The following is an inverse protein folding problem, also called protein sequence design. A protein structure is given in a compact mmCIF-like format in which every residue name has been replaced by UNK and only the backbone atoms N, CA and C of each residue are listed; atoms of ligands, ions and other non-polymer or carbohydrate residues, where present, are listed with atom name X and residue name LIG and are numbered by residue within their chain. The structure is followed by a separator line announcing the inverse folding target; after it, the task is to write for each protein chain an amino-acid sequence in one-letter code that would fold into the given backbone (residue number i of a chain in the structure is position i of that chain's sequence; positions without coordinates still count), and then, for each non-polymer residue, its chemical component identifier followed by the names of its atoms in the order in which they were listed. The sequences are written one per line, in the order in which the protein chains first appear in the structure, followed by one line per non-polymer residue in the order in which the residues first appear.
data_IF_989618278105
#
_entry.id   IF_989618278105
#
_cell.length_a   1.000
_cell.length_b   1.000
_cell.length_c   1.000
_cell.angle_alpha   90.00
_cell.angle_beta   90.00
_cell.angle_gamma   90.00
#
_symmetry.space_group_name_H-M   'P 1'
#
loop_
_entity.id
_entity.type
_entity.pdbx_description
1 polymer ?
#
# COMPACT_ATOMS: atom_id res chain seq x y z
N UNK A 1 -11.41 21.90 32.87
CA UNK A 1 -10.14 22.53 31.73
C UNK A 1 -10.15 21.35 31.13
N UNK A 2 -10.21 21.48 29.78
CA UNK A 2 -10.26 20.38 28.61
C UNK A 2 -8.48 21.18 28.38
N UNK A 3 -7.76 19.40 28.81
CA UNK A 3 -6.56 19.76 28.33
C UNK A 3 -6.02 19.49 26.50
N UNK A 4 -5.67 20.40 26.21
CA UNK A 4 -5.36 20.46 24.70
C UNK A 4 -4.49 19.27 24.21
N UNK A 5 -5.04 18.53 23.22
CA UNK A 5 -4.05 17.44 22.55
C UNK A 5 -2.68 17.97 22.23
N UNK A 6 -1.49 17.22 23.06
CA UNK A 6 -0.25 17.63 22.28
C UNK A 6 0.30 17.25 21.18
N UNK A 7 0.72 18.27 20.39
CA UNK A 7 0.74 18.25 18.75
C UNK A 7 2.44 17.87 18.94
N UNK A 8 3.32 17.40 19.77
CA UNK A 8 4.33 17.23 20.01
C UNK A 8 4.60 16.10 19.46
N UNK A 9 3.89 14.86 19.80
CA UNK A 9 4.23 13.84 19.81
C UNK A 9 4.12 12.85 17.84
N UNK A 10 3.47 13.61 17.22
CA UNK A 10 3.60 12.96 15.80
C UNK A 10 4.29 14.02 14.71
N UNK A 11 4.64 15.34 15.19
CA UNK A 11 6.01 15.88 14.58
C UNK A 11 7.37 15.06 14.97
N UNK A 12 7.61 14.33 15.88
CA UNK A 12 8.19 13.44 16.38
C UNK A 12 8.38 12.31 15.78
N UNK A 13 7.38 11.58 14.89
CA UNK A 13 7.14 10.38 14.76
C UNK A 13 7.07 10.34 13.01
N UNK A 14 6.82 11.53 12.28
CA UNK A 14 7.15 11.68 10.86
C UNK A 14 8.38 12.09 10.84
N UNK A 15 9.09 13.04 11.87
CA UNK A 15 10.51 13.15 11.55
C UNK A 15 11.36 11.81 11.59
N UNK A 16 10.65 10.67 12.55
CA UNK A 16 11.99 9.55 13.04
C UNK A 16 11.40 9.01 11.66
N UNK A 17 9.99 8.89 11.27
CA UNK A 17 9.93 8.31 9.58
C UNK A 17 11.03 8.36 8.48
N UNK A 18 11.34 9.93 8.58
CA UNK A 18 12.18 10.35 7.81
C UNK A 18 13.60 10.13 8.21
N UNK A 19 13.84 10.14 9.04
CA UNK A 19 15.27 9.66 9.45
C UNK A 19 14.97 7.88 9.28
N UNK A 20 14.45 7.09 9.43
CA UNK A 20 14.77 6.10 8.61
C UNK A 20 15.18 6.07 7.15
N UNK A 21 13.77 6.83 6.28
CA UNK A 21 13.87 6.48 4.64
C UNK A 21 15.39 7.12 4.30
N UNK A 22 15.95 7.78 5.20
CA UNK A 22 17.63 8.41 4.93
C UNK A 22 18.58 7.24 4.87
N UNK A 23 18.16 6.17 6.08
CA UNK A 23 19.16 4.93 6.49
C UNK A 23 18.84 4.08 5.30
N UNK A 24 17.36 4.12 4.61
CA UNK A 24 17.27 2.69 4.12
C UNK A 24 17.72 3.24 2.44
N UNK A 25 18.03 4.31 2.52
CA UNK A 25 18.14 4.46 0.77
C UNK A 25 19.82 4.82 0.51
N UNK A 26 20.47 4.89 1.75
CA UNK A 26 22.00 4.45 1.89
C UNK A 26 22.56 3.59 2.62
N UNK A 27 21.42 2.24 2.47
CA UNK A 27 21.70 0.44 2.71
C UNK A 27 21.86 0.29 0.96
N UNK A 28 20.85 0.92 0.05
CA UNK A 28 20.18 0.63 -1.32
C UNK A 28 21.63 0.52 -2.05
N UNK A 29 22.82 1.69 -1.91
CA UNK A 29 23.52 1.90 -2.63
C UNK A 29 24.82 0.53 -2.69
N UNK A 30 24.96 -0.43 -1.62
CA UNK A 30 25.66 -1.11 -1.53
C UNK A 30 25.09 -2.61 -1.87
N UNK A 31 24.53 -3.20 -2.73
CA UNK A 31 23.80 -4.01 -3.09
C UNK A 31 23.63 -4.74 -4.50
N UNK A 32 23.92 -3.40 -5.32
CA UNK A 32 24.27 -3.91 -7.01
C UNK A 32 25.02 -4.69 -7.42
N UNK A 33 25.92 -5.49 -6.40
CA UNK A 33 26.91 -6.03 -6.93
C UNK A 33 26.83 -7.82 -6.58
N UNK A 34 26.84 -8.67 -7.59
CA UNK A 34 26.65 -10.01 -7.24
C UNK A 34 25.24 -10.90 -6.63
N UNK A 35 24.82 -11.21 -7.84
CA UNK A 35 24.11 -12.76 -7.77
C UNK A 35 23.67 -12.99 -9.18
N UNK A 36 24.01 -13.38 -10.52
CA UNK A 36 23.83 -14.23 -11.44
C UNK A 36 24.54 -15.52 -11.43
N UNK A 37 23.96 -16.65 -12.30
CA UNK A 37 23.63 -18.33 -12.72
C UNK A 37 22.94 -18.78 -11.65
N UNK A 38 22.24 -19.70 -12.03
CA UNK A 38 21.96 -20.32 -13.39
C UNK A 38 21.70 -21.83 -12.59
N UNK A 39 20.47 -22.18 -13.04
CA UNK A 39 20.04 -23.83 -13.34
C UNK A 39 19.11 -24.01 -14.39
N UNK A 40 18.70 -24.94 -15.24
CA UNK A 40 17.99 -25.56 -16.24
C UNK A 40 17.40 -27.05 -16.02
N UNK A 41 16.28 -27.50 -16.22
CA UNK A 41 15.50 -28.53 -16.92
C UNK A 41 14.25 -29.31 -15.99
N UNK A 42 14.32 -30.20 -15.89
CA UNK A 42 13.00 -30.72 -17.60
C UNK A 42 11.73 -30.92 -16.89
N UNK A 43 10.94 -30.70 -18.45
CA UNK A 43 9.17 -31.28 -18.52
C UNK A 43 9.32 -32.68 -18.42
N UNK A 44 8.31 -33.31 -17.85
CA UNK A 44 7.85 -34.76 -17.90
C UNK A 44 6.57 -34.57 -18.27
N UNK A 45 5.99 -34.91 -19.43
CA UNK A 45 4.29 -35.41 -19.47
C UNK A 45 3.70 -36.08 -18.69
N UNK A 46 2.54 -35.91 -18.58
CA UNK A 46 1.83 -37.48 -18.55
C UNK A 46 0.34 -37.36 -18.89
N UNK A 47 -0.15 -38.11 -19.75
CA UNK A 47 -1.79 -38.41 -20.67
C UNK A 47 -2.21 -39.28 -19.69
N UNK A 48 -3.95 -38.73 -19.31
CA UNK A 48 -4.49 -39.70 -19.30
C UNK A 48 -5.79 -39.11 -18.63
N UNK A 49 -6.67 -39.29 -19.58
CA UNK A 49 -8.19 -39.18 -19.25
C UNK A 49 -9.47 -40.36 -20.12
N UNK A 50 -10.30 -40.34 -19.97
CA UNK A 50 -11.18 -40.08 -18.67
C UNK A 50 -12.17 -41.62 -18.64
N UNK A 51 -12.97 -41.54 -17.35
CA UNK A 51 -14.03 -41.83 -17.40
C UNK A 51 -15.11 -40.85 -16.26
N UNK A 52 -16.60 -41.06 -16.52
CA UNK A 52 -18.01 -40.46 -16.58
C UNK A 52 -18.25 -41.32 -14.99
N UNK A 53 -19.11 -40.56 -14.32
CA UNK A 53 -20.21 -39.91 -14.35
C UNK A 53 -20.54 -39.91 -12.29
N UNK A 54 -20.97 -39.26 -11.98
CA UNK A 54 -22.34 -38.83 -11.19
C UNK A 54 -22.68 -37.11 -10.97
N UNK A 55 -23.66 -36.91 -10.96
CA UNK A 55 -24.56 -35.97 -10.97
C UNK A 55 -24.41 -35.73 -9.42
N UNK A 56 -23.70 -34.16 -8.88
CA UNK A 56 -24.59 -33.59 -7.78
C UNK A 56 -24.92 -32.54 -8.43
N UNK A 57 -25.96 -31.63 -7.88
CA UNK A 57 -26.40 -30.19 -8.07
C UNK A 57 -25.10 -29.13 -8.05
N UNK A 58 -24.62 -28.76 -8.54
CA UNK A 58 -24.15 -27.27 -8.41
C UNK A 58 -25.03 -26.19 -8.03
N UNK A 59 -24.71 -26.16 -7.03
CA UNK A 59 -24.81 -24.47 -6.26
C UNK A 59 -23.65 -23.50 -6.81
N UNK A 60 -24.18 -22.89 -7.40
CA UNK A 60 -22.69 -22.02 -7.75
C UNK A 60 -22.84 -21.29 -6.58
N UNK A 61 -21.31 -21.13 -6.07
CA UNK A 61 -20.89 -20.28 -4.99
C UNK A 61 -20.94 -19.45 -5.56
N UNK A 62 -21.77 -17.66 -5.03
CA UNK A 62 -22.14 -16.98 -5.38
C UNK A 62 -20.40 -15.94 -5.22
N UNK A 63 -19.67 -16.27 -6.24
CA UNK A 63 -18.62 -15.85 -6.33
C UNK A 63 -18.35 -14.25 -6.13
N UNK A 64 -18.32 -13.82 -5.25
CA UNK A 64 -17.99 -12.16 -4.65
C UNK A 64 -17.36 -11.23 -5.75
N UNK A 65 -18.17 -10.23 -6.19
CA UNK A 65 -17.24 -9.54 -7.13
C UNK A 65 -15.99 -9.21 -6.69
N UNK A 66 -14.81 -9.37 -8.14
CA UNK A 66 -13.34 -9.46 -8.19
C UNK A 66 -13.53 -7.72 -7.23
N UNK A 67 -12.32 -7.67 -6.37
CA UNK A 67 -12.09 -6.27 -5.49
C UNK A 67 -11.89 -5.21 -6.56
N UNK A 68 -12.41 -4.30 -6.78
CA UNK A 68 -12.10 -2.98 -8.00
C UNK A 68 -10.66 -2.66 -8.33
N UNK A 69 -9.96 -2.89 -6.95
CA UNK A 69 -8.49 -2.29 -7.03
C UNK A 69 -7.29 -2.81 -7.81
N UNK A 70 -7.83 -4.44 -8.33
CA UNK A 70 -7.12 -4.74 -9.26
C UNK A 70 -6.58 -4.57 -10.82
N UNK A 71 -7.72 -3.84 -11.18
CA UNK A 71 -7.12 -3.00 -12.31
C UNK A 71 -7.83 -1.47 -13.04
N UNK A 72 -6.75 -0.81 -12.49
CA UNK A 72 -6.72 0.75 -12.54
C UNK A 72 -6.15 1.02 -13.57
N UNK A 73 -5.41 -0.10 -14.08
CA UNK A 73 -4.63 0.34 -15.47
C UNK A 73 -6.10 -0.32 -16.47
N UNK A 74 -6.70 0.73 -17.40
CA UNK A 74 -7.51 0.25 -18.05
C UNK A 74 -6.74 -0.57 -19.39
N UNK A 75 -7.29 -1.75 -19.65
CA UNK A 75 -6.32 -2.43 -20.81
C UNK A 75 -6.16 -1.48 -21.88
N UNK A 76 -6.33 -0.51 -22.08
CA UNK A 76 -5.78 0.03 -23.00
C UNK A 76 -4.56 1.51 -22.37
N UNK A 77 -4.35 1.54 -21.30
CA UNK A 77 -3.00 2.31 -21.16
C UNK A 77 -1.43 1.24 -21.03
N UNK A 78 -1.97 -0.28 -20.76
CA UNK A 78 -1.27 -1.04 -20.76
C UNK A 78 -0.50 -1.02 -22.32
N UNK A 79 -1.32 -1.07 -23.65
CA UNK A 79 -1.15 -0.67 -25.04
C UNK A 79 -0.74 0.62 -25.20
N UNK A 80 -0.62 1.06 -24.07
CA UNK A 80 -0.18 3.17 -24.52
C UNK A 80 0.96 3.61 -23.39
N UNK A 81 1.47 2.84 -22.90
CA UNK A 81 2.75 3.66 -21.69
C UNK A 81 3.40 4.64 -22.28
N UNK A 82 3.99 5.58 -22.72
CA UNK A 82 4.89 6.53 -23.39
C UNK A 82 6.65 5.88 -23.06
N UNK A 83 7.39 5.57 -23.53
CA UNK A 83 8.72 5.40 -23.63
C UNK A 83 9.71 6.54 -22.65
N UNK A 84 10.68 5.90 -22.18
CA UNK A 84 11.22 6.48 -20.78
C UNK A 84 12.20 7.90 -21.27
N UNK A 85 12.22 7.71 -22.82
CA UNK A 85 13.24 8.99 -23.25
C UNK A 85 11.63 10.38 -23.99
N UNK A 86 10.26 9.76 -24.07
CA UNK A 86 9.39 10.08 -23.98
C UNK A 86 8.94 11.01 -22.26
N UNK A 87 9.10 10.60 -21.59
CA UNK A 87 9.04 10.53 -20.59
C UNK A 87 9.63 11.68 -19.47
N UNK A 88 11.47 11.62 -19.83
CA UNK A 88 12.42 12.12 -19.70
C UNK A 88 12.00 13.52 -20.53
N UNK A 89 11.70 13.66 -21.49
CA UNK A 89 11.35 14.65 -22.53
C UNK A 89 10.18 15.70 -22.05
N UNK A 90 8.85 15.38 -21.70
CA UNK A 90 7.89 15.32 -21.28
C UNK A 90 8.83 16.22 -19.43
N UNK A 91 9.31 15.84 -18.68
CA UNK A 91 10.29 16.18 -17.34
C UNK A 91 11.11 17.63 -17.63
N UNK A 92 12.02 17.78 -19.39
CA UNK A 92 12.53 18.98 -19.72
C UNK A 92 11.23 19.69 -19.85
N UNK A 93 9.83 19.13 -20.62
CA UNK A 93 9.18 20.82 -20.89
C UNK A 93 8.69 21.13 -19.62
N UNK A 94 8.72 20.09 -18.50
CA UNK A 94 8.02 21.38 -17.34
C UNK A 94 9.08 21.67 -16.58
N UNK A 95 10.33 21.48 -16.64
CA UNK A 95 11.37 22.54 -15.96
C UNK A 95 11.75 24.14 -16.53
N UNK A 96 11.11 24.16 -18.34
CA UNK A 96 11.23 25.02 -18.88
C UNK A 96 9.95 26.03 -18.75
N UNK A 97 8.81 24.76 -18.34
CA UNK A 97 7.28 25.49 -17.92
C UNK A 97 7.43 25.95 -16.76
N UNK A 98 8.40 25.56 -15.92
CA UNK A 98 8.21 26.33 -14.55
C UNK A 98 9.37 27.44 -14.51
N UNK A 99 9.76 27.82 -16.06
CA UNK A 99 11.27 29.23 -15.60
C UNK A 99 12.25 28.44 -15.56
N UNK A 100 12.89 27.72 -15.47
CA UNK A 100 14.27 26.88 -15.55
C UNK A 100 15.23 26.70 -16.67
N UNK A 101 16.34 26.49 -16.63
CA UNK A 101 17.53 26.15 -18.02
C UNK A 101 17.40 24.87 -17.50
N UNK A 102 16.96 23.59 -18.46
CA UNK A 102 16.99 22.12 -17.77
C UNK A 102 18.88 21.95 -18.56
N UNK A 103 19.23 22.97 -19.34
CA UNK A 103 20.68 22.59 -19.56
C UNK A 103 22.06 22.94 -18.38
N UNK A 104 21.41 23.48 -17.25
CA UNK A 104 22.28 23.76 -16.62
C UNK A 104 22.40 22.52 -15.38
N UNK A 105 24.31 23.11 -14.88
CA UNK A 105 24.72 21.39 -13.93
C UNK A 105 23.71 20.68 -13.35
N UNK A 106 23.16 21.36 -12.65
CA UNK A 106 21.85 21.03 -11.57
C UNK A 106 20.85 20.38 -12.35
N UNK A 107 20.38 20.71 -13.48
CA UNK A 107 19.50 19.90 -14.08
C UNK A 107 19.23 19.28 -14.90
N UNK A 108 20.63 18.91 -15.53
CA UNK A 108 20.77 18.14 -16.68
C UNK A 108 20.61 16.56 -16.87
N UNK A 109 20.35 16.16 -15.57
CA UNK A 109 20.34 14.78 -15.04
C UNK A 109 18.83 14.56 -14.47
N UNK A 110 18.54 15.67 -14.20
CA UNK A 110 16.84 15.71 -13.35
C UNK A 110 16.06 14.71 -14.35
N UNK A 111 15.74 15.00 -15.32
CA UNK A 111 14.60 14.50 -15.80
C UNK A 111 14.80 12.61 -15.93
N UNK A 112 16.03 12.31 -16.02
CA UNK A 112 16.18 10.67 -15.90
C UNK A 112 16.22 10.38 -14.00
N UNK A 113 16.55 11.32 -13.46
CA UNK A 113 16.31 11.35 -11.82
C UNK A 113 14.59 10.95 -11.45
N UNK A 114 14.27 11.89 -11.93
CA UNK A 114 12.29 12.29 -11.84
C UNK A 114 12.00 10.59 -12.37
N UNK A 115 12.19 10.46 -13.72
CA UNK A 115 11.33 9.18 -14.48
C UNK A 115 12.06 7.93 -13.23
N UNK A 116 12.55 7.53 -12.86
CA UNK A 116 13.72 6.95 -11.86
C UNK A 116 12.79 6.50 -10.67
N UNK A 117 12.80 7.88 -10.28
CA UNK A 117 11.63 8.20 -8.79
C UNK A 117 10.13 7.95 -9.25
N UNK A 118 9.78 8.35 -10.11
CA UNK A 118 8.07 7.61 -10.43
C UNK A 118 8.24 6.24 -10.44
N UNK A 119 9.13 5.41 -10.94
CA UNK A 119 9.23 3.97 -10.80
C UNK A 119 9.08 3.49 -9.68
N UNK A 120 10.04 3.96 -8.75
CA UNK A 120 9.76 3.78 -7.61
C UNK A 120 8.80 4.29 -6.64
N UNK A 121 8.35 5.41 -6.60
CA UNK A 121 6.93 5.57 -6.08
C UNK A 121 5.60 5.23 -6.61
N UNK A 122 5.48 5.23 -7.69
CA UNK A 122 4.35 4.06 -8.39
C UNK A 122 4.33 3.01 -8.36
N UNK A 123 5.54 2.31 -7.93
CA UNK A 123 5.78 0.88 -8.62
C UNK A 123 4.68 -0.21 -8.32
N UNK A 124 3.87 0.64 -7.08
CA UNK A 124 2.70 -0.28 -7.11
C UNK A 124 1.59 -0.83 -7.40
N UNK A 125 1.86 -0.42 -8.59
CA UNK A 125 0.42 -0.74 -9.93
C UNK A 125 1.09 -1.66 -10.73
N UNK A 126 2.59 -2.28 -10.27
CA UNK A 126 3.28 -3.60 -11.02
C UNK A 126 3.15 -4.39 -10.18
N UNK A 127 2.35 -4.28 -8.97
CA UNK A 127 2.25 -5.49 -7.72
C UNK A 127 1.19 -6.08 -7.57
N UNK A 128 1.06 -6.96 -7.68
CA UNK A 128 -0.28 -7.84 -7.21
C UNK A 128 -0.48 -7.94 -5.64
N UNK A 129 -1.55 -7.20 -4.93
CA UNK A 129 -1.60 -7.61 -3.62
C UNK A 129 -2.36 -8.43 -2.60
N UNK A 130 -2.95 -9.48 -4.01
CA UNK A 130 -3.53 -10.43 -3.63
C UNK A 130 -1.95 -11.80 -3.34
N UNK A 131 -1.27 -12.01 -4.24
CA UNK A 131 -0.06 -12.78 -4.03
C UNK A 131 0.72 -12.54 -3.02
N UNK A 132 0.52 -11.46 -2.35
CA UNK A 132 1.24 -11.25 -0.86
C UNK A 132 0.56 -11.66 -0.31
N UNK A 133 -0.40 -11.96 0.30
CA UNK A 133 -1.00 -12.40 1.29
C UNK A 133 -1.60 -14.25 1.62
N UNK A 134 -1.43 -14.86 0.22
CA UNK A 134 -1.18 -16.25 -0.18
C UNK A 134 -0.82 -17.08 1.00
N UNK A 135 0.35 -16.66 1.67
CA UNK A 135 1.04 -17.17 2.76
C UNK A 135 0.63 -17.24 3.95
N UNK A 136 -0.25 -18.35 4.90
CA UNK A 136 -1.07 -18.45 6.02
C UNK A 136 -0.19 -18.99 7.12
N UNK A 137 -0.27 -18.87 8.04
CA UNK A 137 0.69 -19.99 9.28
C UNK A 137 -0.55 -20.02 9.60
N UNK A 138 -0.68 -21.62 9.93
CA UNK A 138 -1.95 -22.56 10.40
C UNK A 138 -1.97 -22.60 11.84
N UNK A 139 -0.51 -22.61 12.19
CA UNK A 139 0.38 -23.25 13.83
C UNK A 139 0.27 -21.98 14.52
N UNK A 140 -0.95 -21.38 15.14
CA UNK A 140 -1.54 -20.57 15.91
C UNK A 140 -2.36 -20.84 16.99
N UNK A 141 -2.01 -22.19 17.39
CA UNK A 141 -2.84 -22.90 19.01
C UNK A 141 -3.88 -22.38 19.37
N UNK A 142 -4.77 -22.33 18.00
CA UNK A 142 -6.47 -21.79 18.52
C UNK A 142 -6.61 -20.64 18.59
N UNK A 143 -5.39 -19.53 18.45
CA UNK A 143 -5.62 -17.82 18.47
C UNK A 143 -6.84 -17.68 17.80
N UNK A 144 -7.64 -16.57 18.37
CA UNK A 144 -8.97 -16.01 17.81
C UNK A 144 -9.44 -15.11 18.14
N UNK A 145 -8.34 -14.09 19.06
CA UNK A 145 -8.62 -12.67 19.06
C UNK A 145 -7.86 -11.53 18.29
N UNK A 146 -8.04 -10.63 18.48
CA UNK A 146 -7.69 -9.06 17.16
C UNK A 146 -6.22 -9.29 17.63
N UNK A 147 -5.81 -9.77 15.99
CA UNK A 147 -4.15 -9.20 14.95
C UNK A 147 -4.10 -8.11 15.45
N UNK A 148 -3.37 -7.18 16.17
CA UNK A 148 -3.39 -6.21 15.10
C UNK A 148 -1.69 -5.51 14.51
N UNK A 149 -1.62 -4.99 13.33
CA UNK A 149 -0.56 -4.40 13.26
C UNK A 149 -0.73 -2.62 12.82
N UNK A 150 -0.15 -2.23 14.11
CA UNK A 150 0.02 -0.59 14.20
C UNK A 150 1.26 0.52 14.17
N UNK A 151 1.08 1.68 13.40
CA UNK A 151 2.25 2.01 13.30
C UNK A 151 2.65 1.89 11.60
N UNK A 152 2.37 1.60 10.94
CA UNK A 152 2.90 1.01 9.44
C UNK A 152 2.87 2.56 9.16
N UNK A 153 4.41 3.08 8.74
CA UNK A 153 4.96 4.50 7.95
C UNK A 153 4.24 3.98 6.46
N UNK A 154 3.95 4.87 5.92
CA UNK A 154 3.71 5.01 4.39
C UNK A 154 3.82 6.31 3.81
N UNK A 155 4.22 6.51 2.34
CA UNK A 155 4.43 7.76 1.40
C UNK A 155 3.40 7.46 0.25
N UNK A 156 2.59 8.15 -0.23
CA UNK A 156 1.96 7.99 -1.13
C UNK A 156 2.07 9.43 -1.79
N UNK A 157 0.84 9.50 -3.08
CA UNK A 157 0.81 11.25 -3.91
C UNK A 157 -0.13 10.97 -4.08
N UNK A 158 -1.09 12.30 -3.94
CA UNK A 158 -2.45 12.64 -3.72
C UNK A 158 -2.59 12.88 -5.63
N UNK A 159 -3.35 11.70 -6.17
CA UNK A 159 -3.84 11.76 -7.51
C UNK A 159 -4.04 12.92 -8.44
N UNK A 160 -4.98 14.15 -7.40
CA UNK A 160 -5.12 15.24 -7.90
C UNK A 160 -4.03 16.47 -8.02
N UNK A 161 -2.87 16.02 -7.71
CA UNK A 161 -1.80 17.05 -8.15
C UNK A 161 -0.60 16.35 -8.07
N UNK A 162 -0.65 14.91 -7.56
CA UNK A 162 0.74 14.32 -7.89
C UNK A 162 1.86 15.04 -6.77
N UNK A 163 1.60 15.67 -5.83
CA UNK A 163 1.99 15.99 -4.61
C UNK A 163 1.86 14.96 -3.28
N UNK A 164 3.17 14.42 -2.44
CA UNK A 164 2.99 13.20 -1.38
C UNK A 164 2.28 14.10 -0.20
N UNK A 165 1.92 12.51 0.09
CA UNK A 165 0.84 12.13 1.18
C UNK A 165 1.69 11.65 2.49
N UNK A 166 1.41 11.50 3.39
CA UNK A 166 2.34 10.47 3.87
C UNK A 166 2.17 10.20 5.69
N UNK A 167 2.15 9.26 6.71
CA UNK A 167 1.51 9.02 7.33
C UNK A 167 1.92 7.84 7.85
N UNK A 168 0.63 7.54 8.48
CA UNK A 168 0.67 5.88 9.32
C UNK A 168 -0.94 5.14 8.94
N UNK A 169 -0.42 3.78 8.20
CA UNK A 169 -1.67 3.00 8.69
C UNK A 169 -1.60 1.78 9.78
N UNK A 170 -2.78 1.36 10.17
CA UNK A 170 -3.21 0.67 11.04
C UNK A 170 -3.86 -0.69 10.84
N UNK A 171 -3.62 -1.59 11.01
CA UNK A 171 -4.83 -2.72 10.42
C UNK A 171 -4.82 -3.30 11.86
N UNK A 172 -6.15 -4.13 11.97
CA UNK A 172 -6.60 -5.32 12.92
C UNK A 172 -7.47 -6.12 11.78
N UNK A 173 -7.04 -7.22 12.37
CA UNK A 173 -7.91 -8.08 11.66
C UNK A 173 -8.49 -9.66 13.06
N UNK A 174 -9.60 -10.54 12.85
CA UNK A 174 -9.82 -11.12 13.49
C UNK A 174 -9.49 -12.65 12.57
N UNK A 175 -8.78 -13.76 13.21
CA UNK A 175 -7.64 -15.00 11.97
C UNK A 175 -9.13 -15.59 12.12
N UNK A 176 -9.58 -16.48 10.92
CA UNK A 176 -10.28 -17.83 11.24
C UNK A 176 -9.80 -18.63 10.60
N UNK A 177 -8.77 -19.17 9.95
CA UNK A 177 -7.54 -20.15 9.91
C UNK A 177 -6.26 -20.38 9.92
N UNK A 178 -5.51 -19.16 10.45
CA UNK A 178 -4.17 -19.15 10.85
C UNK A 178 -4.09 -17.35 10.92
N UNK A 179 -2.97 -17.02 10.72
CA UNK A 179 -2.52 -15.75 11.13
C UNK A 179 -1.17 -15.42 9.78
N UNK A 180 -1.49 -14.13 9.24
CA UNK A 180 -0.32 -13.80 8.11
C UNK A 180 0.54 -13.48 8.66
N UNK A 181 1.90 -13.56 7.94
CA UNK A 181 3.16 -13.18 8.60
C UNK A 181 2.71 -11.58 8.20
N UNK A 182 2.88 -11.27 9.69
CA UNK A 182 3.08 -9.22 9.88
C UNK A 182 3.60 -8.09 9.13
N UNK A 183 4.75 -9.10 8.52
CA UNK A 183 5.57 -8.60 7.17
C UNK A 183 4.84 -8.13 6.04
N UNK A 184 3.59 -9.00 5.56
CA UNK A 184 2.98 -9.00 4.51
C UNK A 184 1.65 -8.04 4.38
N UNK A 185 1.03 -7.91 5.69
CA UNK A 185 0.24 -6.49 5.84
C UNK A 185 0.97 -4.99 5.55
N UNK A 186 1.88 -5.06 5.95
CA UNK A 186 3.18 -3.77 5.56
C UNK A 186 3.12 -3.95 3.95
N UNK A 187 3.78 -4.31 3.40
CA UNK A 187 3.99 -4.57 2.06
C UNK A 187 2.19 -4.33 1.29
N UNK A 188 0.91 -4.97 1.89
CA UNK A 188 -0.25 -4.48 1.43
C UNK A 188 -0.49 -2.90 1.17
N UNK A 189 -0.22 -2.40 2.10
CA UNK A 189 -0.33 -1.14 2.28
C UNK A 189 1.08 -0.37 1.46
N UNK A 190 1.87 -0.65 1.21
CA UNK A 190 3.24 -0.13 0.83
C UNK A 190 2.88 -0.13 -0.94
N UNK A 191 2.21 -1.16 -1.46
CA UNK A 191 0.89 -1.52 -2.61
C UNK A 191 0.51 -0.78 -3.52
N UNK A 192 -0.58 -0.44 -2.38
CA UNK A 192 -1.45 0.63 -2.65
C UNK A 192 -0.96 2.03 -2.20
N UNK A 193 -0.61 1.76 -1.21
CA UNK A 193 0.96 3.42 -1.21
C UNK A 193 1.46 3.82 -1.71
N UNK A 194 1.88 2.92 -3.04
CA UNK A 194 2.99 3.09 -4.29
C UNK A 194 2.12 3.43 -5.56
N UNK A 195 1.13 4.24 -5.49
CA UNK A 195 0.27 4.53 -6.15
C UNK A 195 0.01 6.13 -6.60
N UNK A 196 -0.83 6.35 -7.24
CA UNK A 196 -1.29 7.79 -7.15
C UNK A 196 -2.92 7.99 -6.35
N UNK A 197 -3.18 8.26 -5.53
CA UNK A 197 -3.95 7.73 -4.89
C UNK A 197 -5.14 9.18 -3.86
N UNK A 198 -6.43 8.74 -4.01
CA UNK A 198 -7.18 9.24 -2.35
C UNK A 198 -6.66 8.62 -1.04
N UNK A 199 -6.44 9.23 -0.33
CA UNK A 199 -6.51 8.55 1.17
C UNK A 199 -7.70 6.98 1.41
N UNK A 200 -8.75 7.88 1.32
CA UNK A 200 -10.56 7.55 1.31
C UNK A 200 -9.94 5.57 0.62
N UNK A 201 -9.63 5.81 -0.45
CA UNK A 201 -9.44 4.76 -1.63
C UNK A 201 -8.19 4.14 -0.95
N UNK A 202 -7.23 4.62 -0.88
CA UNK A 202 -6.29 3.42 -0.32
C UNK A 202 -6.83 2.65 1.19
N UNK A 203 -7.74 3.52 2.01
CA UNK A 203 -7.85 2.61 2.99
C UNK A 203 -8.95 1.76 2.70
N UNK A 204 -9.96 1.83 1.95
CA UNK A 204 -10.81 0.72 1.75
C UNK A 204 -10.17 -0.40 0.99
N UNK A 205 -9.37 0.40 -0.33
CA UNK A 205 -8.51 -1.42 -0.83
C UNK A 205 -7.37 -2.11 -0.24
N UNK A 206 -6.88 -1.32 1.11
CA UNK A 206 -5.84 -2.20 1.96
C UNK A 206 -7.21 -2.91 2.85
N UNK A 207 -8.47 -2.86 3.48
CA UNK A 207 -9.27 -3.61 3.83
C UNK A 207 -10.15 -4.40 2.92
N UNK A 208 -10.71 -4.31 1.81
CA UNK A 208 -10.84 -5.26 0.93
C UNK A 208 -9.83 -6.34 0.64
N UNK A 209 -8.63 -5.93 0.19
CA UNK A 209 -7.68 -6.79 0.07
C UNK A 209 -7.24 -8.03 0.94
N UNK A 210 -7.18 -7.69 2.19
CA UNK A 210 -7.40 -8.46 3.12
C UNK A 210 -8.49 -9.49 3.55
N UNK A 211 -9.69 -8.86 3.23
CA UNK A 211 -11.26 -9.61 3.70
C UNK A 211 -11.24 -10.56 2.21
N UNK A 212 -10.66 -10.04 0.83
CA UNK A 212 -11.02 -10.80 0.34
C UNK A 212 -9.69 -12.51 0.31
N UNK A 213 -8.76 -12.29 0.56
CA UNK A 213 -8.03 -12.83 0.38
C UNK A 213 -8.07 -13.91 1.98
N UNK A 214 -7.65 -13.23 3.17
CA UNK A 214 -7.63 -14.00 4.66
C UNK A 214 -8.82 -14.98 4.96
N UNK A 215 -9.88 -14.13 4.18
CA UNK A 215 -11.77 -14.43 4.77
C UNK A 215 -11.80 -14.19 6.41
N UNK A 216 -11.06 -13.26 6.99
CA UNK A 216 -11.57 -13.11 8.56
C UNK A 216 -12.65 -12.89 8.90
N UNK A 217 -13.08 -12.98 10.23
CA UNK A 217 -13.93 -12.75 10.75
C UNK A 217 -14.39 -11.10 10.58
N UNK A 218 -13.37 -10.41 10.63
CA UNK A 218 -13.47 -8.92 10.35
C UNK A 218 -12.04 -8.37 9.98
N UNK A 219 -12.31 -7.11 9.76
CA UNK A 219 -11.13 -6.12 9.06
C UNK A 219 -11.22 -4.53 9.57
N UNK A 220 -10.86 -4.22 10.13
CA UNK A 220 -10.29 -2.51 10.57
C UNK A 220 -9.15 -2.11 10.28
N UNK A 221 -9.13 -1.03 9.15
CA UNK A 221 -7.95 -0.74 8.56
C UNK A 221 -8.35 1.25 9.50
N UNK A 222 -7.52 1.93 9.64
CA UNK A 222 -7.34 3.20 10.10
C UNK A 222 -6.29 3.84 9.26
N UNK A 223 -6.16 5.14 8.71
CA UNK A 223 -5.05 5.77 8.01
C UNK A 223 -4.95 6.87 8.55
N UNK A 224 -3.87 7.51 8.77
CA UNK A 224 -3.92 8.98 9.81
C UNK A 224 -2.73 9.25 8.92
N UNK A 225 -3.10 10.63 8.10
CA UNK A 225 -1.73 11.23 7.15
C UNK A 225 -1.86 12.85 7.13
N UNK A 226 -0.45 13.46 6.58
CA UNK A 226 -0.14 15.01 6.41
C UNK A 226 -0.11 14.37 4.84
N UNK A 227 -1.22 15.71 4.83
CA UNK A 227 -1.23 16.17 2.85
C UNK A 227 -0.27 17.44 2.67
N UNK A 228 0.77 16.82 1.95
CA UNK A 228 1.59 18.37 1.60
C UNK A 228 0.77 19.31 0.44
N UNK A 229 -0.77 18.47 -0.54
CA UNK A 229 -1.37 19.22 -1.43
C UNK A 229 -2.26 20.40 -0.36
N UNK A 230 -1.97 20.30 0.92
CA UNK A 230 -2.83 21.00 1.59
C UNK A 230 -1.60 22.35 2.79
N UNK A 231 -0.37 21.59 2.99
CA UNK A 231 0.40 21.74 3.90
C UNK A 231 1.52 23.21 2.92
N UNK A 232 1.92 22.88 1.86
CA UNK A 232 2.73 23.67 1.44
C UNK A 232 1.76 24.72 0.37
N UNK A 233 0.84 24.75 -0.28
CA UNK A 233 0.05 25.19 -1.13
C UNK A 233 -0.87 25.68 -0.81
N UNK A 234 -1.69 26.39 -1.73
CA UNK A 234 -3.37 27.04 -1.70
C UNK A 234 -3.89 27.20 -0.17
N UNK A 235 -4.20 26.26 1.24
CA UNK A 235 -4.87 27.02 2.02
C UNK A 235 -3.27 26.89 3.42
N UNK A 236 -2.50 26.31 2.62
CA UNK A 236 -1.24 26.16 3.53
C UNK A 236 -1.80 25.67 5.32
N UNK A 237 -1.80 24.81 5.39
CA UNK A 237 -2.27 24.27 6.67
C UNK A 237 -1.32 22.99 6.90
N UNK A 238 -0.24 23.59 7.68
CA UNK A 238 1.18 22.92 7.87
C UNK A 238 0.57 21.83 9.48
N UNK A 239 0.85 20.57 9.28
CA UNK A 239 0.59 19.44 10.55
C UNK A 239 -1.02 19.50 10.74
N UNK A 240 -1.72 19.99 9.88
CA UNK A 240 -3.09 19.23 9.50
C UNK A 240 -3.29 17.66 9.20
N UNK A 241 -3.94 16.59 10.26
CA UNK A 241 -3.85 15.02 9.95
C UNK A 241 -5.05 15.30 9.53
N UNK A 242 -5.53 14.40 8.44
CA UNK A 242 -6.73 13.56 7.75
C UNK A 242 -6.59 12.50 8.02
N UNK A 243 -7.66 11.48 8.70
CA UNK A 243 -7.97 10.53 9.34
C UNK A 243 -9.07 9.71 8.58
N UNK A 244 -8.73 8.37 8.33
CA UNK A 244 -9.55 7.86 7.17
C UNK A 244 -10.10 6.40 8.22
N UNK A 245 -10.80 5.37 7.70
CA UNK A 245 -10.90 4.23 8.38
C UNK A 245 -11.86 3.28 7.22
N UNK A 246 -12.23 1.96 7.46
CA UNK A 246 -12.66 0.96 6.95
C UNK A 246 -12.70 -0.37 8.13
N UNK A 247 -14.09 -0.27 7.96
CA UNK A 247 -14.63 -1.59 9.00
C UNK A 247 -15.20 -2.76 7.93
N UNK A 248 -15.02 -3.83 8.10
CA UNK A 248 -15.70 -4.72 7.65
C UNK A 248 -15.42 -6.18 8.87
N UNK A 249 -16.61 -6.72 8.14
CA UNK A 249 -17.23 -8.19 9.22
C UNK A 249 -17.48 -7.35 10.55
N UNK A 250 -17.20 -8.40 12.06
CA UNK A 250 -17.27 -7.78 13.18
C UNK A 250 -17.02 -6.16 13.37
N UNK A 251 -16.23 -5.98 12.71
CA UNK A 251 -15.41 -4.63 13.00
C UNK A 251 -17.17 -3.54 12.49
N UNK A 252 -17.27 -4.01 11.71
CA UNK A 252 -18.12 -2.81 11.15
C UNK A 252 -19.43 -3.51 12.02
N UNK A 253 -19.99 -4.36 12.35
CA UNK A 253 -21.39 -4.93 12.97
C UNK A 253 -21.25 -4.59 14.38
N UNK A 254 -20.31 -4.66 14.91
CA UNK A 254 -20.30 -4.37 16.54
C UNK A 254 -19.39 -3.24 16.71
N UNK A 255 -20.45 -2.06 17.67
CA UNK A 255 -19.30 -0.53 17.65
C UNK A 255 -18.60 -1.01 18.74
N UNK A 256 -18.52 -2.03 19.54
CA UNK A 256 -17.53 -2.33 20.77
C UNK A 256 -16.59 -2.65 20.28
N UNK A 257 -16.52 -3.33 19.08
CA UNK A 257 -15.19 -3.89 18.75
C UNK A 257 -14.13 -2.50 17.73
N UNK A 258 -15.30 -1.46 17.50
CA UNK A 258 -14.48 -0.60 16.78
C UNK A 258 -14.22 0.43 18.29
N UNK A 259 -14.58 0.38 19.39
CA UNK A 259 -14.06 1.25 20.40
C UNK A 259 -12.38 0.79 20.81
N UNK A 260 -13.48 -0.75 20.79
CA UNK A 260 -11.44 -2.14 21.15
C UNK A 260 -10.30 -1.36 20.24
N UNK A 261 -10.71 -1.76 19.01
CA UNK A 261 -9.63 -0.90 17.72
C UNK A 261 -9.28 0.21 18.05
N UNK A 262 -10.19 0.98 17.96
CA UNK A 262 -9.58 2.74 18.42
C UNK A 262 -8.64 2.86 19.67
N UNK A 263 -9.34 2.33 20.50
CA UNK A 263 -8.49 2.46 21.92
C UNK A 263 -7.36 1.89 21.99
N UNK A 264 -7.02 0.55 21.31
CA UNK A 264 -5.55 -0.05 20.92
C UNK A 264 -4.65 0.89 20.33
N UNK A 265 -5.17 1.40 19.09
CA UNK A 265 -4.24 2.37 18.48
C UNK A 265 -3.99 3.63 18.97
N UNK A 266 -4.78 3.94 19.90
CA UNK A 266 -4.37 5.40 20.84
C UNK A 266 -3.42 4.73 21.78
N UNK A 267 -4.00 3.80 22.91
CA UNK A 267 -3.38 2.91 23.96
C UNK A 267 -2.05 2.50 24.41
N UNK A 268 -0.37 2.51 23.30
CA UNK A 268 0.25 1.84 23.20
C UNK A 268 1.08 3.00 23.18
N UNK A 269 1.02 4.45 23.96
CA UNK A 269 1.53 5.32 24.20
C UNK A 269 2.11 5.51 25.45
N UNK A 270 2.99 4.55 26.13
CA UNK A 270 4.22 4.47 27.12
C UNK A 270 5.03 5.21 27.12
#
# INVERSE_FOLDING_TARGET
MYAKPDSTTMKSRVARAGDAMDAALKSLSYRSVEAEEGRVLPMMRNDNAPRAESQASEISPEIAPEPASATRVPEGIALGRPSREEAEAAVRTLLRWAGDDPTREGLLDTPARVVKAYGQLFGGYNTDAEELLERVFEEVEGYSDIVLVRDIPFYSHCEHHMVPFMGLAHIAYYPTKGVVGLSKLARVVDTFARRLQTQETMTAQIADVIESILKPRGVAVLVEAEHLCMAMRGVQKAGVSTITSQFRGVFKDDPNEQVRFLTLVRGGKG
#
